data_IF_070943729182
#
_entry.id   IF_070943729182
#
_cell.length_a   1.000
_cell.length_b   1.000
_cell.length_c   1.000
_cell.angle_alpha   90.00
_cell.angle_beta   90.00
_cell.angle_gamma   90.00
#
_symmetry.space_group_name_H-M   'P 1'
#
loop_
_entity.id
_entity.type
_entity.pdbx_description
1 polymer ?
#
# COMPACT_ATOMS: atom_id res chain seq x y z
N UNK A 1 -22.11 7.55 -19.34
CA UNK A 1 -22.21 6.81 -18.62
C UNK A 1 -21.74 7.39 -17.38
N UNK A 2 -22.06 7.81 -16.25
CA UNK A 2 -21.54 8.54 -15.15
C UNK A 2 -20.67 7.67 -14.65
N UNK A 3 -19.50 8.22 -14.75
CA UNK A 3 -18.16 7.17 -14.27
C UNK A 3 -18.15 7.83 -12.76
N UNK A 4 -18.55 6.38 -11.81
CA UNK A 4 -18.50 6.97 -10.26
C UNK A 4 -17.21 7.77 -9.77
N UNK A 5 -17.21 8.39 -8.83
CA UNK A 5 -15.71 8.84 -8.34
C UNK A 5 -15.34 7.98 -7.47
N UNK A 6 -14.21 7.41 -7.47
CA UNK A 6 -13.63 5.75 -6.78
C UNK A 6 -12.34 6.70 -6.08
N UNK A 7 -12.65 6.94 -4.82
CA UNK A 7 -11.44 7.66 -3.99
C UNK A 7 -11.18 6.56 -2.57
N UNK A 8 -10.23 5.42 -3.06
CA UNK A 8 -10.39 4.64 -1.92
C UNK A 8 -8.69 4.97 -1.27
N UNK A 9 -8.75 4.91 -0.41
CA UNK A 9 -7.61 4.26 0.42
C UNK A 9 -7.25 2.87 1.24
N UNK A 10 -6.29 2.39 1.17
CA UNK A 10 -5.33 1.29 2.27
C UNK A 10 -5.16 1.33 3.02
N UNK A 11 -5.27 1.10 4.55
CA UNK A 11 -4.74 0.95 5.14
C UNK A 11 -4.45 -0.29 6.21
N UNK A 12 -3.74 -0.49 6.60
CA UNK A 12 -3.39 -1.93 7.31
C UNK A 12 -1.63 -2.12 7.31
N UNK A 13 -1.18 -2.51 8.81
CA UNK A 13 0.07 -3.33 8.22
C UNK A 13 1.15 -3.86 7.12
N UNK A 14 2.21 -3.35 7.43
CA UNK A 14 3.22 -4.31 6.11
C UNK A 14 2.64 -5.54 6.10
N UNK A 15 3.05 -5.87 4.90
CA UNK A 15 2.91 -7.61 5.09
C UNK A 15 0.68 -8.15 4.91
N UNK A 16 0.51 -6.84 5.53
CA UNK A 16 -1.62 -7.30 5.53
C UNK A 16 -2.06 -7.67 3.98
N UNK A 17 -1.59 -7.32 3.07
CA UNK A 17 -1.82 -7.50 1.65
C UNK A 17 -2.69 -6.64 1.08
N UNK A 18 -2.40 -5.32 1.51
CA UNK A 18 -3.03 -3.96 0.20
C UNK A 18 -2.87 -3.90 -0.69
N UNK A 19 -1.02 -4.21 -1.24
CA UNK A 19 -0.95 -4.85 -2.71
C UNK A 19 -1.59 -5.33 -3.33
N UNK A 20 -1.71 -6.15 -2.77
CA UNK A 20 -2.51 -7.47 -3.24
C UNK A 20 -4.16 -6.98 -4.19
N UNK A 21 -4.33 -6.39 -2.84
CA UNK A 21 -6.03 -6.17 -3.07
C UNK A 21 -6.25 -4.47 -3.55
N UNK A 22 -5.31 -3.92 -3.70
CA UNK A 22 -5.34 -2.54 -4.27
C UNK A 22 -4.95 -3.25 -6.21
N UNK A 23 -4.49 -4.01 -6.03
CA UNK A 23 -4.19 -4.08 -7.69
C UNK A 23 -5.80 -5.08 -8.16
N UNK A 24 -6.09 -6.23 -7.71
CA UNK A 24 -7.54 -6.49 -8.28
C UNK A 24 -8.89 -5.31 -7.62
N UNK A 25 -8.82 -4.34 -7.10
CA UNK A 25 -9.36 -3.27 -7.03
C UNK A 25 -9.46 -2.68 -8.26
N UNK A 26 -8.46 -2.25 -8.79
CA UNK A 26 -7.90 -1.32 -9.70
C UNK A 26 -7.87 -1.98 -10.83
N UNK A 27 -7.66 -3.04 -11.05
CA UNK A 27 -8.60 -3.93 -12.39
C UNK A 27 -10.21 -3.96 -12.27
N UNK A 28 -11.09 -4.24 -11.35
CA UNK A 28 -12.73 -4.38 -10.85
C UNK A 28 -13.22 -2.79 -11.03
N UNK A 29 -12.45 -2.02 -10.93
CA UNK A 29 -13.60 -0.62 -10.65
C UNK A 29 -12.59 0.24 -11.58
N UNK A 30 -11.85 0.03 -12.41
CA UNK A 30 -11.06 0.62 -13.40
C UNK A 30 -10.29 2.10 -12.67
N UNK A 31 -10.16 1.59 -11.99
CA UNK A 31 -9.51 3.29 -10.98
C UNK A 31 -7.85 2.59 -10.91
N UNK A 32 -6.89 3.72 -10.80
CA UNK A 32 -5.42 3.88 -10.80
C UNK A 32 -5.39 3.48 -9.01
N UNK A 33 -3.94 1.98 -9.03
CA UNK A 33 -3.74 1.79 -8.27
C UNK A 33 -2.28 2.82 -7.79
N UNK A 34 -2.07 3.70 -6.76
CA UNK A 34 -1.21 4.14 -6.04
C UNK A 34 -0.43 3.83 -5.25
N UNK A 35 0.51 3.19 -5.12
CA UNK A 35 1.58 2.70 -4.41
C UNK A 35 2.69 3.23 -3.65
N UNK A 36 2.41 4.04 -2.91
CA UNK A 36 3.41 5.03 -2.07
C UNK A 36 4.91 4.43 -1.73
N UNK A 37 5.17 3.36 -1.17
CA UNK A 37 6.54 2.24 -1.19
C UNK A 37 6.72 1.79 -2.73
N UNK A 38 5.60 1.27 -3.97
CA UNK A 38 6.38 1.51 -4.88
C UNK A 38 7.42 2.60 -5.77
N UNK A 39 6.39 3.78 -5.80
CA UNK A 39 6.88 4.78 -6.43
C UNK A 39 8.50 5.55 -5.38
N UNK A 40 8.15 5.12 -4.42
CA UNK A 40 9.70 5.23 -3.83
C UNK A 40 10.51 4.48 -4.34
N UNK A 41 10.66 2.62 -4.47
CA UNK A 41 11.21 2.76 -5.12
C UNK A 41 11.52 2.61 -6.47
N UNK A 42 11.30 2.88 -7.24
CA UNK A 42 11.04 3.48 -8.43
C UNK A 42 11.76 4.48 -8.11
N UNK A 43 11.65 5.64 -7.79
CA UNK A 43 12.35 6.68 -8.07
C UNK A 43 14.32 6.28 -7.04
N UNK A 44 14.50 5.68 -6.08
CA UNK A 44 15.53 5.63 -5.82
C UNK A 44 16.41 4.13 -6.68
N UNK A 45 15.41 3.30 -7.64
CA UNK A 45 15.90 2.28 -8.96
C UNK A 45 16.59 3.79 -9.75
N UNK A 46 15.52 4.41 -9.95
CA UNK A 46 16.04 5.76 -11.12
C UNK A 46 17.48 6.12 -10.69
N UNK A 47 17.72 6.39 -9.49
CA UNK A 47 18.46 7.68 -8.55
C UNK A 47 17.94 8.54 -8.79
N UNK A 48 16.76 9.15 -8.78
CA UNK A 48 16.73 10.27 -8.90
C UNK A 48 17.16 11.60 -7.88
N UNK A 49 16.54 12.83 -7.52
CA UNK A 49 17.04 13.42 -6.50
C UNK A 49 16.08 12.88 -5.73
N UNK A 50 15.07 12.88 -5.22
CA UNK A 50 13.98 12.14 -4.51
C UNK A 50 14.82 10.72 -3.98
N UNK A 51 15.03 9.82 -5.35
CA UNK A 51 15.21 8.92 -4.35
C UNK A 51 16.08 8.26 -3.91
N UNK A 52 17.39 9.30 -4.18
CA UNK A 52 19.12 9.43 -3.04
C UNK A 52 18.41 9.93 -1.61
N UNK A 53 17.47 11.24 -1.54
CA UNK A 53 16.84 11.26 -0.61
C UNK A 53 16.48 10.11 0.41
N UNK A 54 15.53 10.09 0.17
CA UNK A 54 14.67 8.79 0.62
C UNK A 54 15.04 7.32 0.88
N UNK A 55 16.33 7.16 -0.24
CA UNK A 55 16.79 5.85 0.15
C UNK A 55 17.51 4.91 1.64
N UNK A 56 17.45 5.72 2.45
CA UNK A 56 18.80 5.09 3.91
C UNK A 56 17.23 5.04 4.30
N UNK A 57 16.43 5.85 4.34
CA UNK A 57 14.59 6.00 5.06
C UNK A 57 14.14 4.70 5.04
N UNK A 58 14.40 4.37 4.03
CA UNK A 58 13.51 3.22 2.98
C UNK A 58 13.85 1.68 3.34
N UNK A 59 15.23 2.12 3.82
CA UNK A 59 16.22 0.66 3.48
C UNK A 59 16.21 0.28 5.22
N UNK A 60 15.85 1.38 5.94
CA UNK A 60 15.48 1.13 7.75
C UNK A 60 14.41 0.65 7.55
N UNK A 61 13.10 0.62 6.84
CA UNK A 61 12.26 0.45 6.95
C UNK A 61 11.43 1.59 7.52
N UNK A 62 12.02 2.69 7.34
CA UNK A 62 11.34 3.81 7.72
C UNK A 62 10.41 4.49 7.06
N UNK A 63 9.40 6.05 7.22
CA UNK A 63 8.87 6.56 6.66
C UNK A 63 10.02 7.97 5.87
N UNK A 64 10.11 8.13 4.76
CA UNK A 64 11.08 9.15 4.74
C UNK A 64 10.65 10.51 4.87
N UNK A 65 11.20 11.75 4.70
CA UNK A 65 10.87 13.19 5.12
C UNK A 65 9.51 13.25 4.51
N UNK A 66 8.44 13.46 5.38
CA UNK A 66 7.01 13.64 5.31
C UNK A 66 6.32 14.42 4.20
N UNK A 67 6.95 15.55 3.84
CA UNK A 67 6.64 16.77 2.83
C UNK A 67 6.96 16.38 2.03
N UNK A 68 8.56 15.79 1.31
CA UNK A 68 8.59 15.32 0.07
C UNK A 68 7.67 13.92 -0.22
N UNK A 69 7.08 12.90 0.59
CA UNK A 69 6.36 12.22 0.60
C UNK A 69 4.87 12.60 -0.05
N UNK A 70 4.44 13.55 0.48
CA UNK A 70 2.92 14.25 0.40
C UNK A 70 3.15 15.00 -1.08
N UNK A 71 4.17 15.76 -1.44
CA UNK A 71 4.26 16.28 -2.25
C UNK A 71 4.32 15.58 -3.19
N UNK A 72 5.14 14.06 -3.56
CA UNK A 72 5.43 13.53 -4.38
C UNK A 72 3.93 12.96 -4.92
N UNK A 73 3.08 12.10 -3.69
CA UNK A 73 1.82 11.69 -4.15
C UNK A 73 0.55 12.67 -4.45
N UNK A 74 0.53 13.88 -4.22
CA UNK A 74 -0.27 14.40 -4.05
C UNK A 74 -0.24 15.15 -5.87
N UNK A 75 1.26 15.68 -6.22
CA UNK A 75 1.48 15.59 -7.46
C UNK A 75 1.58 14.70 -8.20
N UNK A 76 0.97 13.64 -8.32
CA UNK A 76 1.57 12.02 -8.91
C UNK A 76 -0.33 12.33 -9.42
N UNK A 77 -1.06 12.28 -8.25
CA UNK A 77 -2.62 12.33 -8.67
C UNK A 77 -2.92 13.31 -9.55
N UNK A 78 -2.63 14.87 -9.32
CA UNK A 78 -2.88 16.24 -9.96
C UNK A 78 -2.12 15.55 -11.60
N UNK A 79 -0.87 16.03 -11.36
CA UNK A 79 -0.33 15.53 -12.93
C UNK A 79 -0.97 14.24 -13.94
N UNK A 80 -1.65 13.41 -12.92
CA UNK A 80 -2.11 12.65 -14.12
C UNK A 80 -3.64 12.12 -13.86
N UNK A 81 -4.52 13.51 -13.63
CA UNK A 81 -5.56 13.73 -13.50
C UNK A 81 -6.23 12.62 -12.75
N UNK A 82 -5.77 11.82 -11.75
CA UNK A 82 -6.35 10.83 -10.82
C UNK A 82 -7.48 11.43 -9.57
N UNK A 83 -7.69 12.92 -9.71
CA UNK A 83 -8.70 13.19 -8.31
C UNK A 83 -10.22 12.19 -7.69
N UNK A 84 -10.22 12.22 -9.16
CA UNK A 84 -11.83 11.07 -8.83
C UNK A 84 -11.50 9.57 -8.76
N UNK A 85 -10.44 9.21 -9.48
CA UNK A 85 -10.60 7.84 -8.99
C UNK A 85 -9.20 6.92 -8.81
N UNK A 86 -8.86 7.18 -7.80
CA UNK A 86 -7.67 5.98 -7.29
C UNK A 86 -7.58 5.43 -6.03
N UNK A 87 -7.31 4.26 -5.87
CA UNK A 87 -6.61 3.76 -5.04
C UNK A 87 -5.08 3.35 -4.17
N UNK A 88 -5.26 4.35 -3.14
CA UNK A 88 -4.08 4.32 -2.81
C UNK A 88 -3.72 3.44 -1.40
N UNK A 89 -2.41 2.84 -1.84
CA UNK A 89 -1.67 2.49 -1.14
C UNK A 89 -0.44 2.58 -0.19
N UNK A 90 -0.56 2.08 1.37
CA UNK A 90 0.93 2.86 2.11
C UNK A 90 1.09 4.49 2.07
N UNK A 91 -0.44 5.39 2.23
CA UNK A 91 -0.40 6.78 2.14
C UNK A 91 -1.89 6.93 2.20
N UNK A 92 -2.40 7.93 3.40
CA UNK A 92 -1.21 8.90 4.39
C UNK A 92 -0.73 7.47 5.02
N UNK A 93 0.20 7.97 5.84
CA UNK A 93 0.45 7.32 7.21
C UNK A 93 0.78 8.27 8.47
N UNK A 94 0.23 9.63 8.44
CA UNK A 94 0.74 10.17 9.51
C UNK A 94 -0.90 11.52 9.50
N UNK A 95 -0.84 11.89 10.33
CA UNK A 95 -2.13 12.69 10.24
C UNK A 95 -2.26 14.12 9.46
N UNK A 96 -1.02 15.09 9.61
CA UNK A 96 -0.82 15.67 8.56
C UNK A 96 -0.80 15.46 6.72
N UNK A 97 -0.84 14.42 6.73
CA UNK A 97 -0.90 13.52 5.31
C UNK A 97 -1.85 13.34 5.26
N UNK A 98 -2.93 13.01 5.96
CA UNK A 98 -4.73 12.69 5.83
C UNK A 98 -4.94 14.02 5.52
N UNK A 99 -4.79 15.01 6.54
CA UNK A 99 -5.55 16.65 6.43
C UNK A 99 -4.94 16.68 5.06
N UNK A 100 -4.36 17.33 4.59
CA UNK A 100 -3.96 17.37 2.98
C UNK A 100 -4.43 16.48 1.98
N UNK A 101 -4.42 15.62 2.37
CA UNK A 101 -4.80 14.44 1.15
C UNK A 101 -6.94 14.88 1.26
N UNK A 102 -7.10 14.64 2.70
CA UNK A 102 -8.82 15.33 2.76
C UNK A 102 -9.49 16.61 1.95
N UNK A 103 -8.11 17.72 2.27
CA UNK A 103 -8.38 19.14 1.64
C UNK A 103 -8.20 19.23 0.36
N UNK A 104 -7.18 18.07 -0.74
CA UNK A 104 -7.21 18.25 -1.87
C UNK A 104 -7.94 17.12 -3.16
N UNK A 105 -7.73 16.07 -2.15
CA UNK A 105 -8.59 14.72 -3.07
C UNK A 105 -9.46 14.12 -1.77
N UNK A 106 -9.99 14.55 -0.91
CA UNK A 106 -10.47 13.75 0.06
C UNK A 106 -11.13 12.03 -0.48
N UNK A 107 -10.61 10.81 0.49
CA UNK A 107 -11.19 9.73 -0.06
C UNK A 107 -13.00 9.54 0.29
N UNK A 108 -13.40 8.84 -0.51
CA UNK A 108 -14.69 8.22 -0.17
C UNK A 108 -14.78 7.45 0.84
N UNK A 109 -13.88 6.25 1.29
CA UNK A 109 -13.66 5.54 2.30
C UNK A 109 -12.11 5.00 2.26
N UNK A 110 -11.82 4.55 3.19
CA UNK A 110 -10.82 3.65 3.63
C UNK A 110 -10.93 2.42 4.00
N UNK A 111 -10.39 1.49 3.56
CA UNK A 111 -10.33 0.36 4.08
C UNK A 111 -9.55 -0.37 4.84
N UNK A 112 -9.27 -0.66 6.12
CA UNK A 112 -8.32 -1.37 7.37
C UNK A 112 -8.30 -2.59 7.04
N UNK A 113 -7.40 -3.35 6.36
CA UNK A 113 -7.01 -4.53 6.44
C UNK A 113 -6.37 -4.82 7.54
N UNK A 114 -6.94 -5.64 8.35
CA UNK A 114 -6.79 -6.04 9.66
C UNK A 114 -5.77 -7.38 9.67
N UNK A 115 -4.59 -7.73 10.07
CA UNK A 115 -4.25 -8.76 10.19
C UNK A 115 -3.15 -8.44 11.47
N UNK A 116 -3.17 -9.87 12.33
CA UNK A 116 -2.33 -10.10 13.42
C UNK A 116 -0.87 -10.06 13.12
N UNK A 117 0.08 -9.42 14.10
CA UNK A 117 1.41 -9.30 13.89
C UNK A 117 2.04 -10.42 13.62
N UNK A 118 1.77 -11.64 14.58
CA UNK A 118 2.61 -13.04 14.11
C UNK A 118 1.95 -13.22 12.51
N UNK A 119 0.88 -13.06 12.19
CA UNK A 119 0.75 -13.59 10.94
C UNK A 119 1.63 -12.26 9.90
N UNK A 120 1.61 -11.30 10.09
CA UNK A 120 2.71 -10.28 9.36
C UNK A 120 3.84 -10.78 9.39
N UNK A 121 4.30 -11.17 10.36
CA UNK A 121 5.98 -11.91 10.55
C UNK A 121 6.26 -13.11 8.99
N UNK A 122 5.33 -13.81 9.37
CA UNK A 122 4.91 -15.07 8.56
C UNK A 122 4.79 -14.43 7.00
N UNK A 123 4.13 -13.64 6.88
CA UNK A 123 3.67 -13.40 5.55
C UNK A 123 5.47 -12.85 5.08
N UNK A 124 5.87 -11.52 5.64
CA UNK A 124 6.80 -10.72 5.55
C UNK A 124 8.24 -11.51 5.22
N UNK A 125 8.50 -12.61 6.07
CA UNK A 125 9.64 -13.61 5.84
C UNK A 125 9.66 -14.45 4.62
N UNK A 126 8.59 -14.82 4.11
CA UNK A 126 7.91 -15.69 3.10
C UNK A 126 7.85 -14.65 1.82
N UNK A 127 7.61 -13.08 1.95
CA UNK A 127 7.70 -12.55 0.86
C UNK A 127 8.90 -12.14 -0.47
N UNK A 128 8.61 -12.75 -1.56
CA UNK A 128 9.75 -12.34 -2.48
C UNK A 128 8.86 -11.67 -3.10
N UNK A 129 10.10 -10.45 -3.88
CA UNK A 129 9.69 -9.61 -5.18
C UNK A 129 10.67 -9.36 -6.40
N UNK A 130 9.85 -8.71 -7.33
CA UNK A 130 10.35 -8.42 -8.55
C UNK A 130 11.20 -7.45 -8.83
N UNK A 131 12.56 -7.33 -8.99
CA UNK A 131 13.09 -6.29 -8.65
C UNK A 131 12.52 -5.11 -9.74
N UNK A 132 12.28 -5.66 -11.13
CA UNK A 132 11.96 -4.81 -12.63
C UNK A 132 10.68 -4.63 -12.30
N UNK A 133 9.78 -5.28 -11.98
CA UNK A 133 8.21 -4.92 -12.50
C UNK A 133 7.27 -4.83 -10.83
N UNK A 134 7.85 -4.79 -10.00
CA UNK A 134 7.04 -4.83 -8.80
C UNK A 134 6.34 -5.46 -8.44
N UNK A 135 6.08 -7.01 -9.28
CA UNK A 135 5.11 -8.02 -9.05
C UNK A 135 5.88 -8.90 -7.56
N UNK A 136 4.93 -9.01 -6.60
CA UNK A 136 4.82 -9.18 -5.00
C UNK A 136 4.54 -10.97 -5.47
N UNK A 137 5.64 -11.87 -4.95
CA UNK A 137 4.97 -13.37 -4.38
C UNK A 137 5.38 -13.69 -2.90
N UNK A 138 4.77 -14.64 -2.84
CA UNK A 138 4.63 -15.51 -1.20
C UNK A 138 4.94 -17.02 -1.41
N UNK A 139 6.27 -17.53 -0.39
CA UNK A 139 6.53 -19.03 -1.25
C UNK A 139 5.29 -19.76 -0.94
N UNK A 140 4.82 -19.94 -0.02
CA UNK A 140 3.43 -20.55 0.45
C UNK A 140 2.32 -20.25 -0.48
N UNK A 141 1.48 -19.26 -0.54
CA UNK A 141 0.42 -18.80 -0.88
C UNK A 141 0.60 -18.28 -2.34
N UNK A 142 1.28 -17.71 -2.94
CA UNK A 142 1.26 -17.37 -4.59
C UNK A 142 3.11 -17.61 -4.66
N UNK A 143 3.20 -18.62 -4.56
CA UNK A 143 4.65 -18.99 -5.44
C UNK A 143 4.94 -18.03 -6.82
N UNK A 144 6.03 -17.89 -7.51
CA UNK A 144 5.98 -17.76 -8.91
C UNK A 144 6.03 -18.93 -9.49
N UNK A 145 5.57 -18.83 -10.83
CA UNK A 145 5.17 -20.26 -11.74
C UNK A 145 6.69 -21.03 -11.67
N UNK A 146 8.06 -20.52 -11.64
CA UNK A 146 9.27 -21.05 -11.75
C UNK A 146 9.69 -20.13 -10.68
N UNK A 147 10.77 -21.08 -9.79
CA UNK A 147 11.94 -20.62 -8.82
C UNK A 147 12.64 -19.68 -9.25
N UNK A 148 12.52 -18.63 -8.40
CA UNK A 148 13.35 -17.20 -8.53
C UNK A 148 13.05 -16.61 -9.66
N UNK A 149 12.21 -17.05 -10.81
CA UNK A 149 11.43 -16.03 -12.13
C UNK A 149 9.95 -15.52 -11.82
N UNK A 150 10.05 -14.09 -11.82
CA UNK A 150 8.83 -13.44 -12.50
C UNK A 150 8.11 -13.70 -13.52
N UNK A 151 6.76 -14.41 -12.62
CA UNK A 151 5.83 -14.91 -13.91
C UNK A 151 5.39 -13.87 -14.58
N UNK A 152 5.73 -12.60 -14.38
CA UNK A 152 4.85 -11.10 -14.85
C UNK A 152 6.10 -10.95 -15.97
N UNK A 153 7.30 -10.20 -15.61
CA UNK A 153 7.90 -10.21 -16.48
C UNK A 153 9.13 -11.45 -16.83
N UNK A 154 9.54 -12.11 -16.17
CA UNK A 154 10.65 -13.02 -16.47
C UNK A 154 11.93 -12.76 -16.12
N UNK A 155 12.02 -11.76 -15.22
CA UNK A 155 13.34 -11.23 -14.37
C UNK A 155 13.01 -11.92 -13.19
N UNK A 156 14.66 -11.78 -12.02
CA UNK A 156 14.49 -12.46 -10.99
C UNK A 156 13.61 -11.99 -9.74
N UNK A 157 13.35 -12.77 -8.62
CA UNK A 157 12.40 -12.46 -7.68
C UNK A 157 13.62 -12.82 -6.52
N UNK A 158 13.50 -11.69 -5.61
CA UNK A 158 14.20 -12.22 -4.12
C UNK A 158 13.59 -11.59 -3.11
N UNK A 159 13.96 -12.41 -1.73
CA UNK A 159 13.18 -11.34 -0.56
C UNK A 159 13.81 -9.49 -0.64
N UNK A 160 13.07 -9.39 -0.17
CA UNK A 160 12.90 -7.71 0.11
C UNK A 160 14.28 -6.93 1.05
N UNK A 161 15.01 -6.58 1.03
CA UNK A 161 16.03 -5.44 2.03
C UNK A 161 15.07 -5.00 3.56
N UNK A 162 14.04 -4.79 2.87
CA UNK A 162 13.02 -3.85 4.14
C UNK A 162 12.58 -5.41 4.93
N UNK A 163 12.58 -6.16 4.61
CA UNK A 163 11.93 -8.01 5.35
C UNK A 163 13.12 -8.29 5.92
N UNK A 164 14.21 -7.65 6.31
CA UNK A 164 14.90 -8.39 7.87
C UNK A 164 14.16 -8.29 8.89
N UNK A 165 14.56 -9.22 9.93
CA UNK A 165 13.28 -9.55 11.23
C UNK A 165 13.30 -8.11 11.60
N UNK A 166 14.73 -7.37 11.73
CA UNK A 166 14.73 -6.24 12.66
C UNK A 166 14.08 -5.17 11.54
N UNK A 167 13.97 -4.90 10.49
CA UNK A 167 13.10 -4.09 9.52
C UNK A 167 11.86 -4.68 9.99
N UNK A 168 11.45 -5.30 9.73
CA UNK A 168 9.59 -5.88 10.09
C UNK A 168 9.46 -4.70 11.49
N UNK A 169 9.98 -5.92 12.37
CA UNK A 169 9.76 -5.06 13.68
C UNK A 169 9.72 -3.43 13.30
N UNK A 170 10.70 -3.01 13.12
CA UNK A 170 10.56 -1.25 13.12
C UNK A 170 9.59 -0.68 12.41
N UNK A 171 9.32 -1.81 11.20
CA UNK A 171 8.01 -0.79 10.62
C UNK A 171 6.29 -1.40 11.66
N UNK A 172 6.46 -2.86 12.04
CA UNK A 172 5.53 -2.58 12.77
C UNK A 172 5.50 -1.32 14.31
N UNK A 173 6.50 -0.95 14.70
CA UNK A 173 6.33 0.04 15.42
C UNK A 173 5.95 1.08 14.99
N UNK A 174 6.60 1.47 13.75
CA UNK A 174 6.04 2.47 12.92
C UNK A 174 4.89 2.87 12.52
N UNK A 175 4.36 1.71 12.22
CA UNK A 175 2.61 1.62 12.40
C UNK A 175 2.18 2.05 13.25
N UNK A 176 2.27 1.55 14.38
CA UNK A 176 1.77 1.68 15.31
C UNK A 176 1.29 3.12 15.88
N UNK A 177 2.40 3.75 15.66
CA UNK A 177 2.45 4.85 16.41
C UNK A 177 2.47 5.98 15.28
N UNK A 178 2.10 5.88 14.12
CA UNK A 178 2.12 6.90 13.21
C UNK A 178 0.88 6.63 12.48
N UNK A 179 0.12 5.64 12.18
CA UNK A 179 -1.09 4.98 11.00
C UNK A 179 -2.13 4.91 12.01
N UNK A 180 -1.89 4.12 13.22
CA UNK A 180 -3.27 4.08 13.75
C UNK A 180 -3.52 5.13 14.38
N UNK A 181 -3.12 6.45 14.54
CA UNK A 181 -3.98 8.10 14.69
C UNK A 181 -4.92 7.99 13.59
N UNK A 182 -4.17 7.92 12.21
CA UNK A 182 -4.83 8.13 11.08
C UNK A 182 -5.87 7.36 10.82
N UNK A 183 -5.98 5.99 11.48
CA UNK A 183 -7.21 5.22 11.05
C UNK A 183 -8.09 5.59 12.48
N UNK A 184 -7.77 5.98 13.57
CA UNK A 184 -8.65 6.85 14.29
C UNK A 184 -9.74 8.08 13.97
N UNK A 185 -8.37 8.85 13.19
CA UNK A 185 -9.02 10.24 12.41
C UNK A 185 -10.21 9.91 11.58
N UNK A 186 -9.93 8.56 10.62
CA UNK A 186 -10.77 7.97 9.69
C UNK A 186 -12.25 7.75 10.34
N UNK A 187 -12.04 7.08 11.57
CA UNK A 187 -13.27 6.18 11.96
C UNK A 187 -14.08 7.44 12.63
N UNK A 188 -13.17 8.00 13.32
CA UNK A 188 -14.33 9.18 14.07
C UNK A 188 -15.16 9.83 13.33
N UNK A 189 -14.23 10.09 11.59
CA UNK A 189 -15.05 10.65 10.39
C UNK A 189 -16.04 9.96 9.76
N UNK A 190 -16.32 8.56 10.41
CA UNK A 190 -17.46 7.75 9.71
C UNK A 190 -16.71 6.82 8.05
N UNK A 191 -15.60 7.34 7.94
CA UNK A 191 -15.50 7.07 6.06
C UNK A 191 -14.41 5.79 6.47
N UNK A 192 -14.08 4.49 7.52
CA UNK A 192 -13.45 3.22 7.67
C UNK A 192 -14.00 2.38 7.50
N UNK A 193 -13.87 1.28 7.01
CA UNK A 193 -14.71 -0.31 7.01
C UNK A 193 -13.30 -1.17 7.72
N UNK A 194 -13.60 -2.23 8.18
CA UNK A 194 -12.21 -2.79 8.61
C UNK A 194 -12.70 -3.98 8.08
N UNK A 195 -11.41 -4.40 7.61
CA UNK A 195 -11.71 -6.03 6.88
C UNK A 195 -10.58 -6.95 7.35
N UNK A 196 -11.20 -8.18 7.74
CA UNK A 196 -10.29 -9.50 8.30
C UNK A 196 -9.37 -9.53 7.40
N UNK A 197 -7.88 -9.00 7.20
CA UNK A 197 -7.27 -9.44 6.18
C UNK A 197 -6.21 -11.19 6.33
N UNK A 198 -6.82 -11.55 7.58
CA UNK A 198 -6.28 -13.16 7.82
C UNK A 198 -6.74 -14.08 6.90
N UNK A 199 -7.71 -13.82 6.37
CA UNK A 199 -8.68 -14.46 5.55
C UNK A 199 -7.66 -14.72 3.89
N UNK A 200 -8.70 -15.65 3.05
CA UNK A 200 -7.68 -15.81 1.79
C UNK A 200 -8.11 -14.67 0.80
N UNK A 201 -7.09 -14.04 0.17
CA UNK A 201 -7.02 -13.35 -1.11
C UNK A 201 -8.29 -13.13 -1.23
N UNK A 202 -9.18 -13.76 -2.02
CA UNK A 202 -10.57 -13.45 -2.93
C UNK A 202 -11.66 -13.62 -1.69
N UNK A 203 -11.45 -14.23 -0.30
CA UNK A 203 -12.65 -13.84 0.53
C UNK A 203 -12.29 -11.83 0.93
N UNK A 204 -10.95 -11.79 1.37
CA UNK A 204 -11.11 -10.74 2.11
C UNK A 204 -11.49 -9.02 0.96
N UNK A 205 -11.18 -9.84 -0.51
CA UNK A 205 -11.95 -8.85 -1.91
C UNK A 205 -12.83 -8.66 -1.63
N UNK A 206 -13.79 -10.32 -2.00
CA UNK A 206 -15.07 -10.08 -1.57
C UNK A 206 -15.51 -9.16 -0.40
N UNK A 207 -15.04 -9.00 0.59
CA UNK A 207 -15.27 -8.12 1.93
C UNK A 207 -15.42 -7.03 1.44
N UNK A 208 -14.13 -6.51 0.84
CA UNK A 208 -13.90 -4.79 0.17
C UNK A 208 -14.95 -5.06 -0.73
N UNK A 209 -15.52 -5.22 -1.60
CA UNK A 209 -16.00 -5.19 -2.08
C UNK A 209 -18.05 -5.35 -1.68
N UNK A 210 -18.15 -5.74 -0.96
CA UNK A 210 -19.21 -5.57 -0.23
C UNK A 210 -19.61 -4.38 0.78
N UNK A 211 -18.31 -4.17 1.24
CA UNK A 211 -17.96 -2.77 1.89
C UNK A 211 -18.43 -1.35 0.89
N UNK A 212 -17.94 -1.83 0.22
CA UNK A 212 -17.75 -0.43 -1.36
C UNK A 212 -19.52 -0.66 -1.63
N UNK A 213 -20.63 -1.54 -1.41
CA UNK A 213 -21.60 -1.19 -1.86
C UNK A 213 -22.42 -0.13 -1.25
N UNK A 214 -23.62 0.52 -2.43
CA UNK A 214 -24.17 1.43 -1.91
C UNK A 214 -25.05 0.53 -0.84
N UNK A 215 -24.94 1.13 0.40
CA UNK A 215 -26.45 0.44 1.55
C UNK A 215 -27.79 0.90 1.08
#
# INVERSE_FOLDING_TARGET
MNKVSTRIVLLGKPGSGKGTQASLLAGHLGAVHLSSGEILRSEIRASTPLGRRVSEYVERGEIGPEELITETIMSHIDANGLGDRYILDGFPRTLTQAFELDKAFPPHVCILIAVPDAAIKDRLSKRLSCQQCGAVYNIDTNPPAKDGVCSRCGSPVSARQDDSEEAITARLDVFDRQVTPVISYYRDSKRIEEIDGALPPDEVFSGILNALAPG
#
